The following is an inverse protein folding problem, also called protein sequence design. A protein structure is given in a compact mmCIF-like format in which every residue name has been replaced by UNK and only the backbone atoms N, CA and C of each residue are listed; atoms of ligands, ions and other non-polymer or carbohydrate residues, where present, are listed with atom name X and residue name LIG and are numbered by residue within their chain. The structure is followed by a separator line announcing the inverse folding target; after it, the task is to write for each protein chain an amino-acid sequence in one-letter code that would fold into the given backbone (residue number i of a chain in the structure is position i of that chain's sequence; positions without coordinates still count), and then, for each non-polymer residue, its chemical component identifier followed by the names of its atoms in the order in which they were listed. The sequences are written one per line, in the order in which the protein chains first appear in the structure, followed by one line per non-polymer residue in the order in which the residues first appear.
data_IF_667827375903
#
_entry.id   IF_667827375903
#
_cell.length_a   1.000
_cell.length_b   1.000
_cell.length_c   1.000
_cell.angle_alpha   90.00
_cell.angle_beta   90.00
_cell.angle_gamma   90.00
#
_symmetry.space_group_name_H-M   'P 1'
#
loop_
_entity.id
_entity.type
_entity.pdbx_description
1 polymer ?
#
# COMPACT_ATOMS: atom_id res chain seq x y z
N UNK A 1 8.58 -18.84 0.89
CA UNK A 1 9.42 -17.80 1.34
C UNK A 1 8.41 -17.74 3.03
N UNK A 2 9.75 -17.54 4.01
CA UNK A 2 9.12 -17.16 5.23
C UNK A 2 8.12 -16.55 5.74
N UNK A 3 7.48 -16.42 7.32
CA UNK A 3 6.84 -15.28 7.74
C UNK A 3 7.51 -14.27 8.04
N UNK A 4 8.70 -14.44 8.48
CA UNK A 4 10.08 -13.36 8.36
C UNK A 4 10.23 -12.38 7.55
N UNK A 5 10.17 -13.08 6.42
CA UNK A 5 10.59 -11.82 5.56
C UNK A 5 9.08 -11.14 4.63
N UNK A 6 8.03 -11.42 5.28
CA UNK A 6 6.43 -11.69 4.65
C UNK A 6 6.39 -9.85 5.14
N UNK A 7 6.69 -10.40 6.89
CA UNK A 7 6.92 -9.62 7.68
C UNK A 7 7.66 -7.98 6.87
N UNK A 8 9.10 -8.08 7.09
CA UNK A 8 9.90 -7.49 6.35
C UNK A 8 9.66 -6.65 5.27
N UNK A 9 9.19 -7.47 4.12
CA UNK A 9 8.13 -6.67 3.05
C UNK A 9 7.17 -5.89 3.68
N UNK A 10 6.40 -6.28 3.97
CA UNK A 10 5.34 -5.04 4.90
C UNK A 10 5.42 -4.17 5.71
N UNK A 11 5.93 -4.17 6.69
CA UNK A 11 7.14 -3.42 7.96
C UNK A 11 7.94 -1.93 6.66
N UNK A 12 8.74 -2.51 6.09
CA UNK A 12 9.64 -1.98 5.35
C UNK A 12 8.53 -0.51 4.14
N UNK A 13 7.38 -1.50 3.70
CA UNK A 13 6.67 -0.50 2.99
C UNK A 13 5.04 0.05 3.78
N UNK A 14 5.22 -0.64 5.10
CA UNK A 14 4.27 0.74 5.69
C UNK A 14 4.92 1.62 6.71
N UNK A 15 6.38 2.09 6.93
CA UNK A 15 7.39 2.78 6.84
C UNK A 15 7.37 3.74 5.70
N UNK A 16 6.84 3.96 4.69
CA UNK A 16 7.34 4.59 2.94
C UNK A 16 7.78 3.97 1.84
N UNK A 17 8.87 2.91 2.71
CA UNK A 17 9.32 2.27 1.22
C UNK A 17 8.92 2.21 -0.04
N UNK A 18 9.34 2.15 -1.36
CA UNK A 18 8.79 2.01 -1.92
C UNK A 18 8.72 0.89 -2.93
N UNK A 19 7.85 -0.48 -3.38
CA UNK A 19 8.06 -1.41 -3.85
C UNK A 19 9.33 -2.16 -4.68
N UNK A 20 10.09 -0.81 -5.12
CA UNK A 20 11.24 -1.06 -6.00
C UNK A 20 12.08 -0.75 -4.82
N UNK A 21 12.40 -0.49 -3.85
CA UNK A 21 13.18 -0.08 -3.08
C UNK A 21 13.08 -1.34 -2.11
N UNK A 22 12.20 -1.76 -1.75
CA UNK A 22 11.68 -3.15 -1.07
C UNK A 22 12.27 -5.11 -1.60
N UNK A 23 12.01 -4.44 -3.46
CA UNK A 23 12.34 -5.96 -3.74
C UNK A 23 14.14 -5.22 -4.09
N UNK A 24 14.75 -3.97 -4.11
CA UNK A 24 16.11 -4.35 -4.38
C UNK A 24 16.55 -4.41 -2.37
N UNK A 25 16.16 -4.33 -1.09
CA UNK A 25 16.63 -4.43 -0.79
C UNK A 25 16.45 -5.76 0.02
N UNK A 26 15.38 -6.70 0.09
CA UNK A 26 14.42 -7.85 0.24
C UNK A 26 15.43 -8.91 -0.35
N UNK A 27 15.93 -8.62 -1.69
CA UNK A 27 16.47 -9.31 -2.85
C UNK A 27 14.98 -9.95 -3.38
N UNK A 28 14.02 -9.93 -3.27
CA UNK A 28 12.86 -10.57 -4.04
C UNK A 28 12.14 -9.75 -5.25
N UNK A 29 11.91 -10.82 -6.14
CA UNK A 29 11.50 -9.75 -7.47
C UNK A 29 10.18 -9.18 -7.10
N UNK A 30 10.14 -7.65 -7.87
CA UNK A 30 9.28 -7.15 -8.16
C UNK A 30 7.75 -6.81 -8.09
N UNK A 31 7.35 -8.32 -9.03
CA UNK A 31 5.99 -8.37 -8.71
C UNK A 31 5.86 -9.41 -7.75
N UNK A 32 6.80 -10.04 -6.85
CA UNK A 32 6.44 -10.72 -5.48
C UNK A 32 6.08 -9.96 -4.46
N UNK A 33 6.98 -8.82 -4.58
CA UNK A 33 6.54 -7.33 -3.12
C UNK A 33 5.15 -7.50 -3.95
N UNK A 34 5.16 -6.40 -4.97
CA UNK A 34 3.32 -6.46 -5.63
C UNK A 34 2.51 -6.95 -5.13
N UNK A 35 2.44 -8.54 -4.77
CA UNK A 35 1.28 -9.53 -5.15
C UNK A 35 1.39 -9.57 -3.49
N UNK A 36 2.32 -9.39 -2.37
CA UNK A 36 2.21 -9.55 -0.80
C UNK A 36 1.84 -8.63 -0.56
N UNK A 37 2.06 -6.92 -1.16
CA UNK A 37 1.29 -5.91 -0.66
C UNK A 37 -0.11 -5.47 -0.83
N UNK A 38 -0.44 -6.01 -2.12
CA UNK A 38 -1.84 -6.24 -2.41
C UNK A 38 -2.62 -7.24 -1.12
N UNK A 39 -1.86 -8.55 -1.61
CA UNK A 39 -2.81 -9.68 -0.63
C UNK A 39 -3.03 -8.65 0.99
N UNK A 40 -1.95 -8.13 1.27
CA UNK A 40 -2.14 -7.52 2.64
C UNK A 40 -3.12 -6.13 2.59
N UNK A 41 -3.32 -5.36 2.08
CA UNK A 41 -4.22 -4.60 1.33
C UNK A 41 -5.77 -4.71 1.76
N UNK A 42 -5.89 -6.04 0.90
CA UNK A 42 -7.09 -6.95 0.83
C UNK A 42 -7.56 -7.26 2.25
N UNK A 43 -6.78 -7.69 2.56
CA UNK A 43 -7.28 -8.42 4.29
C UNK A 43 -7.04 -7.10 4.76
N UNK A 44 -6.47 -6.18 4.92
CA UNK A 44 -6.72 -4.84 6.00
C UNK A 44 -7.94 -4.27 5.47
N UNK A 45 -8.36 -4.13 4.58
CA UNK A 45 -9.72 -3.88 4.00
C UNK A 45 -10.97 -4.42 5.31
N UNK A 46 -10.98 -5.97 4.61
CA UNK A 46 -11.88 -7.11 5.62
C UNK A 46 -11.85 -6.85 6.79
N UNK A 47 -10.72 -6.90 7.68
CA UNK A 47 -10.24 -6.45 8.60
C UNK A 47 -10.85 -5.13 9.32
N UNK A 48 -10.43 -3.95 8.53
CA UNK A 48 -11.33 -2.87 8.90
C UNK A 48 -12.51 -2.88 9.31
N UNK A 49 -13.48 -3.55 7.61
CA UNK A 49 -14.65 -3.58 8.12
C UNK A 49 -15.64 -4.21 8.74
N UNK A 50 -14.57 -5.23 9.19
CA UNK A 50 -15.45 -6.25 10.27
C UNK A 50 -15.13 -6.12 11.63
N UNK A 51 -14.04 -5.08 12.04
CA UNK A 51 -13.70 -4.58 13.39
C UNK A 51 -14.67 -3.06 13.73
N UNK A 52 -14.04 -2.10 12.87
CA UNK A 52 -14.69 -0.85 12.92
C UNK A 52 -16.27 -0.88 12.43
N UNK A 53 -16.70 -1.19 13.52
CA UNK A 53 -18.65 -1.33 13.26
C UNK A 53 -19.07 -0.21 14.56
N UNK A 54 -20.23 0.03 13.99
CA UNK A 54 -21.29 0.66 15.32
C UNK A 54 -20.31 1.55 16.14
N UNK A 55 -19.35 2.38 15.63
CA UNK A 55 -18.67 3.52 16.99
C UNK A 55 -19.32 4.22 17.04
N UNK A 56 -19.45 4.25 19.04
CA UNK A 56 -19.96 4.87 19.16
C UNK A 56 -19.22 6.09 19.60
N UNK A 57 -19.57 7.40 19.01
CA UNK A 57 -18.90 8.71 18.88
C UNK A 57 -19.79 10.03 19.07
N UNK A 58 -19.19 10.88 19.93
CA UNK A 58 -19.77 12.22 20.02
C UNK A 58 -19.90 13.09 18.80
N UNK A 59 -18.30 12.82 18.20
CA UNK A 59 -18.32 13.78 17.11
C UNK A 59 -17.88 12.85 15.64
N UNK A 60 -17.60 12.91 14.99
CA UNK A 60 -16.94 12.67 13.46
C UNK A 60 -16.44 13.87 12.60
N UNK A 61 -15.30 13.78 12.68
CA UNK A 61 -14.46 14.76 11.59
C UNK A 61 -13.82 14.10 10.45
N UNK A 62 -14.04 14.61 9.14
CA UNK A 62 -13.77 13.57 7.91
C UNK A 62 -12.33 14.69 7.46
N UNK A 63 -11.72 14.28 7.15
CA UNK A 63 -10.30 14.32 6.21
C UNK A 63 -10.48 14.13 4.69
N UNK A 64 -9.65 14.71 3.81
CA UNK A 64 -9.53 14.07 1.86
C UNK A 64 -7.54 14.26 2.25
N UNK A 65 -7.26 12.66 1.75
CA UNK A 65 -5.82 12.08 1.34
C UNK A 65 -6.03 12.08 -0.40
N UNK A 66 -5.26 13.92 -0.97
CA UNK A 66 -5.23 13.84 -2.02
C UNK A 66 -3.89 13.34 -2.84
N UNK A 67 -3.70 12.29 -3.91
CA UNK A 67 -2.62 11.68 -4.72
C UNK A 67 -2.48 11.69 -6.00
N UNK A 68 -1.54 11.69 -6.58
CA UNK A 68 -1.53 11.83 -7.98
C UNK A 68 -1.32 10.40 -8.13
N UNK A 69 -2.46 10.18 -9.11
CA UNK A 69 -2.79 8.61 -9.82
C UNK A 69 -1.89 8.47 -11.22
N UNK A 70 -2.18 9.09 -12.40
CA UNK A 70 -1.57 9.40 -13.56
C UNK A 70 -2.08 10.55 -13.92
N UNK A 71 -1.06 10.56 -15.19
CA UNK A 71 -1.54 12.00 -16.40
C UNK A 71 -2.41 11.40 -17.53
N UNK A 72 -3.21 12.25 -18.20
CA UNK A 72 -3.35 11.70 -19.59
C UNK A 72 -2.05 12.24 -20.32
N UNK A 73 -2.38 11.11 -21.04
CA UNK A 73 -1.30 11.11 -21.93
C UNK A 73 -1.18 12.37 -23.30
N UNK A 74 -1.91 12.96 -23.62
CA UNK A 74 -1.85 14.23 -23.83
C UNK A 74 -1.21 15.13 -23.50
N UNK A 75 -1.52 14.91 -21.95
CA UNK A 75 -1.05 16.18 -21.00
C UNK A 75 1.00 15.62 -20.68
N UNK A 76 0.87 14.65 -20.78
CA UNK A 76 2.80 14.38 -20.53
C UNK A 76 3.90 14.96 -21.73
N UNK A 77 4.80 15.79 -20.76
CA UNK A 77 6.07 16.39 -21.96
C UNK A 77 6.19 15.07 -22.95
N UNK A 78 6.19 15.37 -24.05
CA UNK A 78 7.00 14.00 -25.38
C UNK A 78 8.54 13.81 -24.50
N UNK A 79 8.64 12.34 -24.45
CA UNK A 79 9.78 12.01 -24.45
C UNK A 79 10.87 12.21 -25.32
N UNK A 80 12.14 13.38 -25.41
CA UNK A 80 13.03 13.04 -26.43
C UNK A 80 13.49 12.27 -27.01
#
# INVERSE_FOLDING_TARGET
MSEEQIRQVLQAHSEGSSLRGVSRTSGLAYNTVVSLVRAASQQAQLVHNAEVQAVETQEVSADELWSFVAKNKSNVSPVN
#
